data_IF_152764971204
#
_entry.id   IF_152764971204
#
_cell.length_a   1.000
_cell.length_b   1.000
_cell.length_c   1.000
_cell.angle_alpha   90.00
_cell.angle_beta   90.00
_cell.angle_gamma   90.00
#
_symmetry.space_group_name_H-M   'P 1'
#
loop_
_entity.id
_entity.type
_entity.pdbx_description
1 polymer ?
#
# COMPACT_ATOMS: atom_id res chain seq x y z
N UNK A 1 1.43 4.06 5.83
CA UNK A 1 1.66 4.06 3.99
C UNK A 1 0.65 3.22 3.67
N UNK A 2 0.33 4.03 2.42
CA UNK A 2 -1.10 3.94 1.62
C UNK A 2 -0.98 2.31 0.61
N UNK A 3 -2.21 2.41 0.80
CA UNK A 3 -2.79 0.87 -0.12
C UNK A 3 -2.60 1.47 -1.53
N UNK A 4 -2.67 -0.02 -2.41
CA UNK A 4 -2.83 0.31 -3.87
C UNK A 4 -4.31 0.69 -4.16
N UNK A 5 -4.77 0.36 -3.17
CA UNK A 5 -6.83 1.09 -3.21
C UNK A 5 -7.11 2.24 -3.21
N UNK A 6 -6.18 3.07 -1.95
CA UNK A 6 -6.27 4.32 -1.46
C UNK A 6 -5.28 5.25 -2.69
N UNK A 7 -4.61 4.90 -3.33
CA UNK A 7 -3.84 5.45 -4.46
C UNK A 7 -5.28 5.35 -5.92
N UNK A 8 -5.70 4.45 -6.00
CA UNK A 8 -7.23 4.33 -7.18
C UNK A 8 -7.86 5.32 -6.73
N UNK A 9 -8.28 5.69 -5.32
CA UNK A 9 -9.31 6.60 -4.90
C UNK A 9 -8.59 8.33 -5.20
N UNK A 10 -7.40 8.39 -5.03
CA UNK A 10 -6.96 9.22 -5.18
C UNK A 10 -6.51 10.30 -6.61
N UNK A 11 -5.98 9.38 -7.53
CA UNK A 11 -6.41 9.33 -8.92
C UNK A 11 -7.60 9.27 -9.71
N UNK A 12 -8.29 9.07 -8.74
CA UNK A 12 -10.17 9.42 -9.56
C UNK A 12 -10.89 10.72 -9.22
N UNK A 13 -10.11 10.84 -7.88
CA UNK A 13 -10.58 12.62 -7.21
C UNK A 13 -11.80 12.12 -6.53
N UNK A 14 -11.95 10.94 -5.71
CA UNK A 14 -12.80 10.54 -5.13
C UNK A 14 -12.80 11.33 -3.95
N UNK A 15 -14.22 12.32 -3.05
CA UNK A 15 -14.24 13.26 -2.43
C UNK A 15 -14.21 12.24 -1.02
N UNK A 16 -13.41 13.18 -0.21
CA UNK A 16 -13.03 12.46 1.03
C UNK A 16 -11.32 12.32 1.04
N UNK A 17 -10.88 11.18 0.35
CA UNK A 17 -9.94 10.49 0.49
C UNK A 17 -8.05 11.94 0.46
N UNK A 18 -8.50 12.57 -0.35
CA UNK A 18 -7.74 14.08 -0.50
C UNK A 18 -7.65 14.83 0.69
N UNK A 19 -8.82 14.72 1.39
CA UNK A 19 -8.49 15.71 2.96
C UNK A 19 -7.92 14.63 3.82
N UNK A 20 -8.33 13.41 3.97
CA UNK A 20 -7.77 12.53 4.87
C UNK A 20 -6.02 12.34 5.06
N UNK A 21 -5.65 12.83 3.17
CA UNK A 21 -4.23 12.67 3.06
C UNK A 21 -3.72 14.03 3.48
N UNK A 22 -4.28 15.32 3.13
CA UNK A 22 -4.07 16.45 3.62
C UNK A 22 -4.07 16.97 5.30
N UNK A 23 -4.85 15.83 5.93
CA UNK A 23 -4.75 16.07 7.41
C UNK A 23 -3.98 15.24 8.21
N UNK A 24 -3.64 13.98 7.38
CA UNK A 24 -2.46 13.63 8.48
C UNK A 24 -1.25 14.08 8.08
N UNK A 25 -1.00 14.57 6.69
CA UNK A 25 0.13 15.23 6.03
C UNK A 25 0.34 16.87 7.01
N UNK A 26 -0.95 17.33 7.42
CA UNK A 26 -0.66 18.46 8.71
C UNK A 26 -0.34 18.17 10.30
N UNK A 27 -0.62 16.86 10.23
CA UNK A 27 -0.46 16.19 11.55
C UNK A 27 1.36 15.83 11.69
N UNK A 28 2.04 15.76 10.49
CA UNK A 28 3.24 15.69 10.80
C UNK A 28 3.46 14.54 10.27
N UNK A 29 2.78 13.53 9.80
CA UNK A 29 2.66 12.10 9.51
C UNK A 29 3.53 12.02 7.62
N UNK A 30 4.41 11.20 7.81
CA UNK A 30 4.93 10.89 6.90
C UNK A 30 4.12 9.81 5.76
N UNK A 31 4.43 10.26 4.85
CA UNK A 31 3.44 8.89 3.51
C UNK A 31 4.42 8.30 2.47
N UNK A 32 4.87 7.16 2.71
CA UNK A 32 5.19 6.32 2.46
C UNK A 32 4.60 5.11 0.92
N UNK A 33 5.15 4.64 -0.13
CA UNK A 33 4.68 4.28 -0.83
C UNK A 33 5.63 3.00 -1.20
N UNK A 34 4.86 1.92 -0.65
CA UNK A 34 5.88 0.26 -0.90
C UNK A 34 6.51 0.43 -2.50
N UNK A 35 7.23 -0.48 -2.39
CA UNK A 35 7.62 -0.86 -4.01
C UNK A 35 6.67 -1.23 -4.68
N UNK A 36 5.58 -2.33 -4.14
CA UNK A 36 4.43 -3.31 -5.04
C UNK A 36 3.80 -2.87 -5.27
N UNK A 37 3.19 -1.23 -4.21
CA UNK A 37 1.78 -0.53 -4.64
C UNK A 37 2.41 -0.03 -5.99
N UNK A 38 3.67 0.88 -6.04
CA UNK A 38 4.53 1.37 -6.83
C UNK A 38 3.97 1.09 -8.06
N UNK A 39 4.49 -0.33 -8.47
CA UNK A 39 4.87 -1.18 -9.79
C UNK A 39 3.32 -1.65 -10.02
N UNK A 40 2.64 -2.15 -9.19
CA UNK A 40 1.04 -2.33 -9.70
C UNK A 40 0.35 -1.13 -10.26
N UNK A 41 0.58 -0.02 -9.91
CA UNK A 41 -0.28 0.99 -10.39
C UNK A 41 0.19 1.77 -11.97
N UNK A 42 2.03 1.66 -11.81
CA UNK A 42 2.82 2.29 -13.00
C UNK A 42 2.20 1.06 -13.90
N UNK A 43 2.33 -0.04 -13.72
CA UNK A 43 1.91 -1.03 -15.20
C UNK A 43 0.61 -1.29 -15.30
N UNK A 44 -0.29 -0.72 -14.36
CA UNK A 44 -1.70 -0.95 -14.57
C UNK A 44 -2.09 0.07 -15.34
N UNK A 45 -1.41 1.51 -15.40
CA UNK A 45 -1.44 2.69 -16.45
C UNK A 45 -0.68 2.47 -17.65
N UNK A 46 0.48 2.38 -17.75
CA UNK A 46 0.91 1.49 -18.77
C UNK A 46 0.28 0.69 -19.80
N UNK A 47 -0.26 -0.67 -19.14
CA UNK A 47 -0.79 -1.88 -19.86
C UNK A 47 -2.62 -1.00 -20.62
N UNK A 48 -2.82 0.12 -19.69
CA UNK A 48 -3.88 0.80 -20.76
C UNK A 48 -3.66 1.76 -21.63
N UNK A 49 -2.56 2.16 -21.85
CA UNK A 49 -1.85 3.50 -21.99
C UNK A 49 -2.60 4.99 -21.90
N UNK A 50 -2.94 4.65 -20.35
CA UNK A 50 -3.49 6.23 -19.50
C UNK A 50 -2.35 7.24 -18.98
N UNK A 51 -1.70 7.76 -20.19
CA UNK A 51 -0.64 8.53 -20.41
C UNK A 51 -0.88 9.73 -19.66
N UNK A 52 -1.82 10.47 -19.50
CA UNK A 52 -2.10 11.54 -18.32
C UNK A 52 -2.03 11.26 -17.02
N UNK A 53 -2.76 9.81 -16.71
CA UNK A 53 -2.71 9.38 -15.15
C UNK A 53 -1.03 8.92 -14.90
N UNK A 54 -0.35 8.37 -15.74
CA UNK A 54 0.81 7.96 -15.53
C UNK A 54 1.72 9.14 -15.61
N UNK A 55 1.39 10.69 -15.64
CA UNK A 55 1.96 11.98 -15.53
C UNK A 55 1.70 12.33 -14.08
N UNK A 56 0.28 12.15 -13.55
CA UNK A 56 0.00 12.63 -12.35
C UNK A 56 0.24 11.84 -11.27
N UNK A 57 0.90 10.50 -11.82
CA UNK A 57 1.00 9.34 -10.38
C UNK A 57 2.65 9.65 -10.89
N UNK A 58 3.43 9.52 -11.83
CA UNK A 58 4.66 10.10 -11.22
C UNK A 58 4.93 11.27 -10.48
N UNK A 59 4.53 12.16 -10.70
CA UNK A 59 4.78 14.02 -9.94
C UNK A 59 4.00 13.17 -8.71
N UNK A 60 3.28 12.25 -8.47
CA UNK A 60 2.78 12.20 -7.05
C UNK A 60 3.75 11.17 -6.26
N UNK A 61 4.51 10.78 -6.94
CA UNK A 61 5.50 9.64 -6.66
C UNK A 61 7.29 10.38 -6.34
N UNK A 62 6.82 11.70 -6.64
CA UNK A 62 7.96 12.69 -6.58
C UNK A 62 7.85 13.36 -5.01
N UNK A 63 6.54 13.20 -4.58
CA UNK A 63 6.37 14.23 -3.68
C UNK A 63 6.45 13.56 -2.18
N UNK A 64 6.62 11.94 -2.75
CA UNK A 64 6.42 11.47 -1.21
C UNK A 64 7.82 9.41 -1.26
N UNK A 65 8.04 9.16 -0.24
CA UNK A 65 9.41 8.83 -0.06
C UNK A 65 8.28 7.40 -1.01
N UNK A 66 9.21 6.35 -1.69
CA UNK A 66 9.55 5.16 -2.29
C UNK A 66 10.06 4.24 -1.16
N UNK A 67 9.63 3.21 -0.77
CA UNK A 67 10.26 2.55 0.11
C UNK A 67 11.44 1.30 -0.44
N UNK A 68 12.15 0.75 -0.09
CA UNK A 68 13.09 -0.50 -0.36
C UNK A 68 12.61 -1.67 0.29
N UNK A 69 12.80 -2.33 -0.98
CA UNK A 69 12.56 -4.01 -0.66
C UNK A 69 13.87 -4.40 -0.07
N UNK A 70 14.21 -4.64 1.33
CA UNK A 70 15.35 -5.99 1.85
C UNK A 70 14.85 -7.01 1.79
N UNK A 71 16.01 -7.75 2.33
CA UNK A 71 16.28 -9.37 2.52
C UNK A 71 15.29 -9.33 3.67
N UNK A 72 14.88 -8.92 4.80
CA UNK A 72 14.31 -9.33 5.79
C UNK A 72 12.88 -8.71 5.64
N UNK A 73 12.05 -7.92 4.57
CA UNK A 73 10.53 -7.90 4.21
C UNK A 73 10.43 -8.94 3.32
N UNK A 74 11.46 -9.36 2.89
CA UNK A 74 11.24 -11.15 1.96
C UNK A 74 11.31 -12.15 2.53
N UNK A 75 11.81 -11.91 3.77
CA UNK A 75 11.79 -13.20 4.57
C UNK A 75 10.58 -13.72 5.28
N UNK A 76 10.61 -12.09 5.91
CA UNK A 76 8.67 -11.89 6.65
C UNK A 76 7.72 -12.01 5.38
N UNK A 77 7.79 -11.47 4.17
CA UNK A 77 6.64 -12.18 3.53
C UNK A 77 6.60 -13.61 3.51
N UNK A 78 7.68 -14.29 3.17
CA UNK A 78 7.95 -15.75 3.24
C UNK A 78 7.13 -16.51 4.33
N UNK A 79 7.61 -16.18 5.50
CA UNK A 79 7.01 -16.44 7.14
C UNK A 79 5.26 -16.03 7.10
N UNK A 80 5.30 -15.02 6.58
CA UNK A 80 3.61 -14.34 6.90
C UNK A 80 2.97 -15.68 5.13
N UNK A 81 3.69 -15.62 4.27
CA UNK A 81 2.88 -16.61 3.54
C UNK A 81 2.26 -17.71 4.07
N UNK A 82 3.18 -18.65 4.65
CA UNK A 82 3.55 -19.91 4.67
C UNK A 82 2.36 -19.92 6.04
N UNK A 83 2.15 -18.94 6.92
CA UNK A 83 1.36 -18.91 8.31
C UNK A 83 -0.24 -18.94 7.75
N UNK A 84 -0.11 -17.51 6.81
CA UNK A 84 -1.69 -17.89 6.77
C UNK A 84 -2.21 -19.22 5.59
N UNK A 85 -1.07 -19.80 4.55
CA UNK A 85 -1.40 -21.23 3.88
C UNK A 85 -1.29 -22.40 4.53
N UNK A 86 -1.00 -22.26 6.06
CA UNK A 86 -1.25 -23.32 7.08
C UNK A 86 -2.52 -23.15 7.68
N UNK A 87 -3.00 -22.00 7.47
CA UNK A 87 -4.56 -21.89 8.36
C UNK A 87 -5.34 -21.47 7.56
N UNK A 88 -5.10 -22.66 5.95
CA UNK A 88 -6.05 -22.62 5.06
C UNK A 88 -6.51 -21.34 4.49
N UNK A 89 -5.91 -20.22 4.03
CA UNK A 89 -5.90 -19.07 3.91
C UNK A 89 -5.21 -19.01 2.85
N UNK A 90 -5.46 -18.24 1.53
CA UNK A 90 -5.12 -18.04 0.41
C UNK A 90 -5.15 -16.85 -0.02
N UNK A 91 -3.94 -15.76 0.16
CA UNK A 91 -4.00 -14.67 -0.26
C UNK A 91 -2.77 -13.98 -0.98
N UNK A 92 -3.13 -13.03 -1.73
CA UNK A 92 -2.51 -12.91 -3.42
C UNK A 92 -0.54 -12.05 -2.47
N UNK A 93 0.39 -12.57 -3.12
CA UNK A 93 1.65 -11.83 -2.66
C UNK A 93 1.47 -10.49 -2.60
N UNK A 94 1.69 -9.76 -3.15
CA UNK A 94 1.30 -8.82 -3.25
C UNK A 94 0.85 -7.73 -1.98
N UNK A 95 -0.23 -8.57 -1.54
CA UNK A 95 -0.78 -7.86 0.32
C UNK A 95 0.27 -9.14 0.96
N UNK A 96 0.91 -9.95 0.63
CA UNK A 96 1.98 -10.51 1.62
C UNK A 96 2.96 -9.80 1.82
N UNK A 97 3.67 -9.24 0.26
CA UNK A 97 4.52 -8.07 0.55
C UNK A 97 3.86 -7.09 1.25
N UNK A 98 3.13 -6.14 1.33
CA UNK A 98 2.26 -5.12 2.07
C UNK A 98 2.55 -5.39 3.06
N UNK A 99 1.71 -6.57 3.80
CA UNK A 99 1.96 -6.65 5.03
C UNK A 99 3.14 -6.56 5.75
N UNK A 100 4.00 -7.62 5.18
CA UNK A 100 5.14 -7.53 5.43
C UNK A 100 6.23 -6.38 5.86
N UNK A 101 6.01 -5.53 4.54
CA UNK A 101 6.49 -4.43 4.36
C UNK A 101 6.08 -3.03 5.76
N UNK A 102 4.64 -3.30 6.36
CA UNK A 102 3.96 -2.33 6.98
C UNK A 102 4.56 -3.09 8.13
N UNK A 103 4.38 -4.15 8.92
CA UNK A 103 5.17 -4.74 9.81
C UNK A 103 6.57 -4.29 9.96
N UNK A 104 7.90 -4.23 9.20
CA UNK A 104 8.82 -4.64 9.29
C UNK A 104 9.41 -2.98 9.45
N UNK A 105 8.72 -2.37 8.95
CA UNK A 105 9.14 -0.89 8.57
C UNK A 105 8.21 -0.07 10.05
N UNK A 106 7.22 -0.85 10.74
CA UNK A 106 6.22 0.19 11.73
C UNK A 106 5.14 1.14 10.99
N UNK A 107 4.81 0.62 10.54
CA UNK A 107 4.12 1.49 9.54
C UNK A 107 2.08 1.19 9.76
N UNK A 108 1.61 2.44 9.89
CA UNK A 108 0.01 2.53 9.98
C UNK A 108 -0.19 1.62 8.46
N UNK A 109 -0.90 0.59 7.96
CA UNK A 109 -1.33 0.35 6.56
C UNK A 109 -2.52 1.26 6.52
N UNK A 110 -3.05 2.00 5.47
CA UNK A 110 -4.42 2.63 5.05
C UNK A 110 -4.66 1.68 4.14
N UNK A 111 -5.64 1.10 4.40
CA UNK A 111 -6.51 0.25 3.06
C UNK A 111 -8.05 0.66 3.33
N UNK A 112 -8.62 0.15 2.04
CA UNK A 112 -10.00 0.22 2.27
C UNK A 112 -10.57 -1.29 2.38
N UNK A 113 -9.67 -2.33 2.16
CA UNK A 113 -9.38 -4.03 2.59
C UNK A 113 -9.23 -4.38 3.78
N UNK A 114 -9.85 -3.61 4.66
CA UNK A 114 -9.56 -4.51 5.91
C UNK A 114 -9.73 -5.50 6.33
N UNK A 115 -10.76 -6.75 6.16
CA UNK A 115 -10.85 -7.93 5.86
C UNK A 115 -9.74 -8.81 5.95
N UNK A 116 -8.74 -8.10 4.58
CA UNK A 116 -7.66 -9.57 4.26
C UNK A 116 -6.35 -8.98 5.45
N UNK A 117 -6.61 -7.95 6.46
CA UNK A 117 -5.32 -7.65 7.00
C UNK A 117 -5.64 -8.04 8.74
N UNK A 118 -6.73 -7.74 9.10
CA UNK A 118 -7.68 -8.02 10.30
C UNK A 118 -7.25 -9.26 11.08
N UNK A 119 -6.69 -10.21 10.17
CA UNK A 119 -6.36 -11.44 11.25
C UNK A 119 -4.79 -11.35 11.40
N UNK A 120 -4.10 -10.39 11.42
CA UNK A 120 -2.43 -10.27 11.80
C UNK A 120 -2.76 -9.46 12.70
N UNK A 121 -1.92 -9.78 14.17
CA UNK A 121 -2.24 -9.30 15.54
C UNK A 121 -0.82 -8.11 15.17
N UNK A 122 -0.06 -8.60 14.29
CA UNK A 122 1.35 -7.51 14.17
C UNK A 122 0.96 -5.83 13.43
N UNK A 123 -0.29 -6.00 13.01
CA UNK A 123 -0.78 -4.86 11.33
C UNK A 123 -1.11 -3.79 12.27
N UNK A 124 -1.02 -2.65 12.45
CA UNK A 124 -2.08 -1.97 12.58
C UNK A 124 -2.48 -1.23 11.19
N UNK A 125 -3.87 -1.24 10.91
CA UNK A 125 -4.46 -1.05 10.21
C UNK A 125 -5.59 0.07 10.11
N UNK A 126 -5.87 1.15 9.03
CA UNK A 126 -6.49 2.01 9.54
C UNK A 126 -7.74 2.15 7.77
N UNK A 127 -8.82 2.49 7.87
CA UNK A 127 -9.82 2.38 6.34
C UNK A 127 -10.01 4.13 6.64
N UNK A 128 -9.75 4.47 5.52
CA UNK A 128 -10.28 5.68 4.95
C UNK A 128 -11.56 5.94 3.63
N UNK A 129 -11.73 4.70 3.53
CA UNK A 129 -12.86 4.71 2.73
C UNK A 129 -14.56 3.77 3.61
#
# INVERSE_FOLDING_TARGET
MLDTNIFSYLLKGSHGIDEKLRDSLKAGNNIVINPITYYEIKRGLIAIGATKKLEVFNEFCELFEIGKLTTEILDKSAEIYAGLRNKGKTIEDADVFIMAFSICNDYLLVTNNIKHFSDIEELDVENWV
#
